data_IF_933214966669
#
_entry.id   IF_933214966669
#
_cell.length_a   1.000
_cell.length_b   1.000
_cell.length_c   1.000
_cell.angle_alpha   90.00
_cell.angle_beta   90.00
_cell.angle_gamma   90.00
#
_symmetry.space_group_name_H-M   'P 1'
#
loop_
_entity.id
_entity.type
_entity.pdbx_description
1 polymer ?
#
# COMPACT_ATOMS: atom_id res chain seq x y z
N UNK A 1 53.04 -49.01 15.68
CA UNK A 1 52.90 -48.54 16.85
C UNK A 1 52.92 -46.82 16.88
N UNK A 2 54.11 -46.23 16.97
CA UNK A 2 54.98 -45.35 17.18
C UNK A 2 54.95 -44.44 15.93
N UNK A 3 55.27 -45.02 14.89
CA UNK A 3 54.96 -44.31 13.41
C UNK A 3 53.57 -44.01 13.08
N UNK A 4 52.39 -45.17 13.05
CA UNK A 4 50.86 -45.37 12.80
C UNK A 4 50.39 -44.09 13.60
N UNK A 5 50.57 -43.57 15.10
CA UNK A 5 50.46 -42.15 15.95
C UNK A 5 51.19 -40.78 15.06
N UNK A 6 52.05 -41.25 14.74
CA UNK A 6 52.80 -39.73 14.01
C UNK A 6 52.01 -40.01 12.74
N UNK A 7 51.72 -40.63 11.93
CA UNK A 7 50.70 -40.45 11.03
C UNK A 7 49.35 -39.62 10.79
N UNK A 8 48.94 -40.41 11.74
CA UNK A 8 47.61 -40.16 11.93
C UNK A 8 47.66 -38.36 12.92
N UNK A 9 48.44 -37.72 13.57
CA UNK A 9 48.69 -37.02 13.90
C UNK A 9 48.85 -35.97 13.33
N UNK A 10 49.56 -36.88 12.45
CA UNK A 10 49.88 -35.47 10.65
C UNK A 10 48.59 -35.60 10.07
N UNK A 11 48.09 -36.21 10.06
CA UNK A 11 46.73 -36.19 9.27
C UNK A 11 45.14 -35.61 9.78
N UNK A 12 45.63 -35.52 11.24
CA UNK A 12 44.92 -34.72 12.08
C UNK A 12 44.64 -33.62 11.98
N UNK A 13 46.29 -32.93 11.99
CA UNK A 13 46.49 -31.27 11.24
C UNK A 13 46.32 -31.05 10.49
N UNK A 14 46.21 -31.44 9.61
CA UNK A 14 46.20 -31.29 7.91
C UNK A 14 44.58 -31.15 8.35
N UNK A 15 43.79 -31.79 8.34
CA UNK A 15 42.82 -31.72 8.58
C UNK A 15 41.62 -30.53 9.50
N UNK A 16 42.79 -30.12 10.81
CA UNK A 16 42.21 -29.05 11.51
C UNK A 16 42.59 -27.56 10.84
N UNK A 17 43.28 -27.54 9.96
CA UNK A 17 43.47 -26.32 8.99
C UNK A 17 43.23 -26.33 7.87
N UNK A 18 42.51 -27.43 6.88
CA UNK A 18 41.18 -27.54 6.62
C UNK A 18 40.22 -26.44 6.72
N UNK A 19 39.40 -27.54 8.04
CA UNK A 19 38.63 -26.75 8.93
C UNK A 19 38.65 -25.56 9.15
N UNK A 20 39.76 -24.87 9.96
CA UNK A 20 39.71 -23.52 10.09
C UNK A 20 39.24 -22.80 8.79
N UNK A 21 40.06 -22.96 8.03
CA UNK A 21 40.05 -22.05 6.06
C UNK A 21 38.86 -21.99 6.23
N UNK A 22 37.62 -23.44 5.82
CA UNK A 22 36.29 -23.76 5.81
C UNK A 22 35.58 -22.83 6.64
N UNK A 23 36.01 -23.02 8.11
CA UNK A 23 35.22 -21.93 8.93
C UNK A 23 35.18 -20.40 8.80
N UNK A 24 36.47 -19.67 8.12
CA UNK A 24 36.34 -18.52 7.90
C UNK A 24 35.90 -18.23 7.00
N UNK A 25 35.59 -18.73 6.01
CA UNK A 25 35.16 -18.47 4.56
C UNK A 25 33.54 -18.80 4.66
N UNK A 26 33.17 -19.59 5.76
CA UNK A 26 31.47 -19.65 5.96
C UNK A 26 31.49 -18.50 6.87
N UNK A 27 32.21 -18.26 8.13
CA UNK A 27 32.03 -16.84 8.48
C UNK A 27 31.39 -15.43 7.92
N UNK A 28 32.50 -15.45 6.66
CA UNK A 28 32.43 -14.56 6.02
C UNK A 28 31.29 -14.33 4.84
N UNK A 29 31.22 -15.71 4.77
CA UNK A 29 29.60 -15.46 4.12
C UNK A 29 28.21 -15.18 4.22
N UNK A 30 28.09 -15.95 6.06
CA UNK A 30 27.41 -15.50 6.87
C UNK A 30 27.37 -13.63 7.20
N UNK A 31 28.29 -13.56 7.63
CA UNK A 31 28.66 -11.65 7.79
C UNK A 31 28.13 -11.14 6.53
N UNK A 32 28.37 -11.42 5.03
CA UNK A 32 27.10 -10.96 3.83
C UNK A 32 26.26 -10.84 3.83
N UNK A 33 25.56 -12.41 3.90
CA UNK A 33 24.24 -12.27 3.94
C UNK A 33 23.54 -11.74 5.22
N UNK A 34 24.06 -11.36 6.38
CA UNK A 34 23.22 -10.73 7.14
C UNK A 34 23.50 -9.06 7.01
N UNK A 35 24.63 -8.90 6.42
CA UNK A 35 24.27 -7.24 6.08
C UNK A 35 23.62 -6.96 4.81
N UNK A 36 23.33 -8.20 3.98
CA UNK A 36 22.52 -7.97 2.86
C UNK A 36 21.52 -7.55 3.50
N UNK A 37 21.13 -8.96 4.58
CA UNK A 37 19.70 -8.98 5.35
C UNK A 37 18.90 -7.87 5.72
N UNK A 38 20.03 -7.44 6.21
CA UNK A 38 19.95 -5.89 7.15
C UNK A 38 18.83 -5.07 5.90
N UNK A 39 19.88 -4.78 5.14
CA UNK A 39 19.34 -3.47 3.72
C UNK A 39 18.29 -3.82 3.34
N UNK A 40 18.31 -5.45 2.79
CA UNK A 40 16.60 -5.30 2.45
C UNK A 40 15.53 -5.20 3.49
N UNK A 41 15.65 -5.43 4.40
CA UNK A 41 14.43 -5.65 5.78
C UNK A 41 14.17 -3.47 5.87
N UNK A 42 15.59 -3.08 5.87
CA UNK A 42 15.19 -1.70 5.73
C UNK A 42 14.22 -1.07 4.70
N UNK A 43 14.80 -1.73 3.42
CA UNK A 43 13.99 -1.27 2.18
C UNK A 43 12.56 -1.36 2.10
N UNK A 44 12.56 -3.16 2.89
CA UNK A 44 11.09 -3.53 2.96
C UNK A 44 10.44 -2.44 3.83
N UNK A 45 10.79 -1.95 4.85
CA UNK A 45 10.10 -0.70 5.71
C UNK A 45 10.08 -0.12 4.66
N UNK A 46 10.76 1.07 4.39
CA UNK A 46 10.41 2.03 3.46
C UNK A 46 9.92 1.66 2.70
N UNK A 47 9.74 0.83 2.08
CA UNK A 47 8.78 0.90 0.81
C UNK A 47 7.08 0.76 1.59
N UNK A 48 6.82 0.35 2.32
CA UNK A 48 5.59 -0.29 3.00
C UNK A 48 5.62 1.07 3.47
N UNK A 49 6.04 1.91 3.96
CA UNK A 49 6.06 3.48 4.41
C UNK A 49 5.15 4.26 3.54
N UNK A 50 5.80 4.16 2.28
CA UNK A 50 5.70 4.81 0.76
C UNK A 50 4.33 4.08 -0.35
N UNK A 51 4.17 3.06 0.10
CA UNK A 51 2.55 2.20 -0.06
C UNK A 51 1.32 3.06 1.04
N UNK A 52 1.58 3.00 2.51
CA UNK A 52 0.85 3.75 3.25
C UNK A 52 0.54 5.06 2.84
N UNK A 53 1.70 6.03 2.47
CA UNK A 53 1.56 7.31 2.07
C UNK A 53 0.80 7.51 0.36
N UNK A 54 1.08 6.48 -0.24
CA UNK A 54 0.46 6.98 -1.59
C UNK A 54 -1.55 6.38 -1.21
N UNK A 55 -1.50 5.45 -0.60
CA UNK A 55 -2.78 5.06 -0.22
C UNK A 55 -3.55 6.04 0.19
N UNK A 56 -3.07 6.70 1.43
CA UNK A 56 -3.45 8.13 1.98
C UNK A 56 -3.96 8.76 0.81
N UNK A 57 -3.06 9.35 0.33
CA UNK A 57 -2.84 10.15 -1.34
C UNK A 57 -4.71 9.97 -1.98
N UNK A 58 -4.02 8.66 -2.51
CA UNK A 58 -4.98 8.11 -3.63
C UNK A 58 -6.74 7.90 -2.96
N UNK A 59 -6.70 7.87 -1.76
CA UNK A 59 -8.61 8.11 -1.08
C UNK A 59 -8.80 9.37 -0.34
N UNK A 60 -7.21 10.37 -0.62
CA UNK A 60 -7.55 12.04 -0.33
C UNK A 60 -8.24 12.76 -1.64
N UNK A 61 -7.83 12.10 -2.57
CA UNK A 61 -7.63 12.72 -3.93
C UNK A 61 -9.09 11.93 -4.70
N UNK A 62 -9.26 10.91 -4.50
CA UNK A 62 -10.60 9.98 -4.53
C UNK A 62 -12.18 10.47 -3.88
N UNK A 63 -11.50 11.22 -2.62
CA UNK A 63 -12.68 12.44 -2.12
C UNK A 63 -13.19 13.43 -3.02
N UNK A 64 -11.73 14.22 -3.16
CA UNK A 64 -11.59 15.30 -3.67
C UNK A 64 -13.01 15.22 -5.01
N UNK A 65 -12.17 13.86 -5.94
CA UNK A 65 -12.56 14.21 -7.23
C UNK A 65 -14.42 13.65 -6.82
N UNK A 66 -14.59 12.97 -5.94
CA UNK A 66 -16.23 12.66 -5.68
C UNK A 66 -16.94 14.06 -5.56
N UNK A 67 -16.37 14.63 -4.06
CA UNK A 67 -16.90 16.15 -4.05
C UNK A 67 -16.91 17.26 -4.83
N UNK A 68 -15.88 16.99 -5.74
CA UNK A 68 -16.46 17.67 -7.61
C UNK A 68 -17.50 17.05 -7.97
N UNK A 69 -17.57 15.84 -8.29
CA UNK A 69 -19.03 15.50 -9.24
C UNK A 69 -19.92 15.44 -8.79
N UNK A 70 -19.97 15.56 -7.31
CA UNK A 70 -21.50 15.66 -6.48
C UNK A 70 -21.86 17.13 -6.76
N UNK A 71 -20.86 18.21 -6.82
CA UNK A 71 -21.19 19.17 -7.15
C UNK A 71 -21.19 20.23 -8.44
N UNK A 72 -20.34 19.54 -9.23
CA UNK A 72 -20.86 20.22 -10.90
C UNK A 72 -21.73 18.82 -11.94
N UNK A 73 -21.94 17.61 -11.51
CA UNK A 73 -22.83 16.90 -12.33
C UNK A 73 -23.76 16.71 -12.31
N UNK A 74 -24.93 17.36 -13.07
CA UNK A 74 -26.09 17.18 -12.79
C UNK A 74 -26.88 16.16 -13.45
N UNK A 75 -25.94 15.45 -13.94
CA UNK A 75 -26.30 14.05 -14.83
C UNK A 75 -26.29 13.08 -13.85
N UNK A 76 -25.66 13.06 -12.50
CA UNK A 76 -25.69 12.00 -11.69
C UNK A 76 -27.13 11.06 -11.20
N UNK A 77 -27.21 9.56 -11.50
CA UNK A 77 -28.16 8.80 -10.88
C UNK A 77 -27.54 9.23 -9.20
N UNK A 78 -29.11 8.80 -8.95
CA UNK A 78 -29.09 8.32 -7.40
C UNK A 78 -27.51 7.24 -6.68
N UNK A 79 -27.73 6.57 -7.09
CA UNK A 79 -26.57 5.07 -6.92
C UNK A 79 -25.10 5.68 -7.17
N UNK A 80 -24.77 6.52 -8.16
CA UNK A 80 -23.90 7.17 -8.42
C UNK A 80 -23.68 8.42 -7.05
N UNK A 81 -24.41 8.76 -6.57
CA UNK A 81 -24.50 10.00 -6.09
C UNK A 81 -24.50 9.41 -4.49
N UNK A 82 -24.97 8.15 -4.25
CA UNK A 82 -24.73 6.93 -3.22
C UNK A 82 -23.26 6.82 -2.61
N UNK A 83 -22.90 6.24 -3.70
CA UNK A 83 -21.62 5.65 -3.97
C UNK A 83 -20.50 6.85 -3.87
N UNK A 84 -20.39 7.71 -4.49
CA UNK A 84 -19.77 8.90 -4.31
C UNK A 84 -19.90 9.46 -2.70
N UNK A 85 -20.98 9.65 -2.12
CA UNK A 85 -21.24 10.23 -1.18
C UNK A 85 -20.51 8.96 0.16
N UNK A 86 -20.59 7.59 -0.17
CA UNK A 86 -19.86 7.08 0.87
C UNK A 86 -18.54 6.98 1.09
N UNK A 87 -17.69 7.31 -0.16
CA UNK A 87 -16.37 6.94 -0.03
C UNK A 87 -15.62 7.89 1.11
N UNK A 88 -15.06 6.98 1.85
CA UNK A 88 -14.39 6.72 2.99
C UNK A 88 -14.96 7.39 4.27
N UNK A 89 -16.43 7.63 4.14
CA UNK A 89 -17.13 7.57 5.16
C UNK A 89 -17.44 6.41 5.68
N UNK A 90 -17.48 5.85 7.25
CA UNK A 90 -18.25 4.71 8.27
C UNK A 90 -19.25 5.08 8.23
N UNK A 91 -19.68 3.97 8.44
CA UNK A 91 -21.04 3.49 9.15
C UNK A 91 -22.13 3.76 9.62
N UNK A 92 -21.68 5.34 10.68
CA UNK A 92 -22.44 6.04 11.66
C UNK A 92 -23.19 7.03 10.93
N UNK A 93 -22.62 7.15 9.50
CA UNK A 93 -22.93 8.41 8.89
C UNK A 93 -24.43 8.48 7.89
N UNK A 94 -24.64 6.95 7.51
CA UNK A 94 -25.64 6.59 6.73
C UNK A 94 -26.87 7.13 6.86
N UNK A 95 -27.71 7.44 8.14
CA UNK A 95 -28.47 8.51 7.74
C UNK A 95 -28.72 9.69 7.25
N UNK A 96 -27.44 10.59 7.66
CA UNK A 96 -26.88 11.68 7.24
C UNK A 96 -26.90 11.53 5.64
N UNK A 97 -26.01 10.72 5.17
CA UNK A 97 -25.83 10.82 3.39
C UNK A 97 -27.06 10.32 2.84
N UNK A 98 -28.03 9.70 3.64
CA UNK A 98 -29.19 9.34 2.37
C UNK A 98 -30.08 10.38 2.30
N UNK A 99 -29.92 11.53 3.58
CA UNK A 99 -30.56 12.57 3.25
C UNK A 99 -30.11 13.30 2.88
N UNK A 100 -28.86 13.72 2.46
CA UNK A 100 -27.96 14.20 1.18
C UNK A 100 -28.39 14.06 0.22
N UNK A 101 -28.18 12.20 -0.04
CA UNK A 101 -28.26 12.14 -1.50
C UNK A 101 -29.77 12.76 -1.72
N UNK A 102 -30.55 12.34 -1.09
CA UNK A 102 -31.87 12.98 -1.56
C UNK A 102 -32.10 14.24 -2.17
N UNK A 103 -31.94 15.36 -1.18
CA UNK A 103 -31.34 16.59 -1.23
C UNK A 103 -30.52 17.10 -2.58
N UNK A 104 -29.05 16.34 -3.00
CA UNK A 104 -28.78 16.42 -4.10
C UNK A 104 -29.76 16.18 -5.75
N UNK A 105 -29.71 14.65 -5.33
CA UNK A 105 -31.08 14.29 -6.50
C UNK A 105 -32.13 15.42 -7.17
N UNK A 106 -32.97 15.55 -5.65
CA UNK A 106 -34.35 16.40 -6.02
C UNK A 106 -33.17 18.18 -6.81
N UNK A 107 -32.37 18.57 -5.99
CA UNK A 107 -31.47 19.91 -6.57
C UNK A 107 -31.38 19.95 -7.86
N UNK A 108 -30.54 18.65 -8.22
CA UNK A 108 -30.14 18.46 -9.91
C UNK A 108 -31.43 18.14 -10.86
N UNK A 109 -32.28 17.69 -10.41
CA UNK A 109 -33.87 17.69 -10.88
C UNK A 109 -33.99 19.23 -11.34
N UNK A 110 -34.22 19.69 -10.54
CA UNK A 110 -34.99 21.05 -10.43
C UNK A 110 -34.11 21.79 -10.98
N UNK A 111 -32.49 22.05 -10.92
CA UNK A 111 -31.60 22.51 -11.86
C UNK A 111 -31.90 22.75 -13.28
N UNK A 112 -31.78 21.33 -13.65
CA UNK A 112 -32.09 20.83 -15.24
C UNK A 112 -33.64 21.12 -15.70
N UNK A 113 -34.82 21.64 -14.82
CA UNK A 113 -35.99 21.68 -15.49
C UNK A 113 -35.81 23.28 -15.77
N UNK A 114 -34.98 23.98 -14.55
CA UNK A 114 -34.96 25.67 -15.07
C UNK A 114 -34.35 25.52 -16.21
N UNK A 115 -33.10 25.04 -15.91
CA UNK A 115 -32.43 25.20 -17.46
C UNK A 115 -33.27 25.03 -18.90
N UNK A 116 -33.72 24.21 -18.43
CA UNK A 116 -34.61 23.88 -19.91
C UNK A 116 -35.76 24.83 -20.02
N UNK A 117 -36.20 25.74 -19.14
CA UNK A 117 -37.41 26.85 -19.62
C UNK A 117 -36.59 28.22 -19.49
N UNK A 118 -35.15 28.16 -19.07
CA UNK A 118 -34.30 29.28 -19.80
C UNK A 118 -34.08 29.25 -21.33
N UNK A 119 -33.90 27.95 -21.37
CA UNK A 119 -33.42 27.94 -22.70
C UNK A 119 -34.64 27.79 -23.46
N UNK A 120 -35.86 27.81 -23.33
CA UNK A 120 -36.83 27.51 -23.87
C UNK A 120 -37.33 29.41 -24.25
N UNK A 121 -37.06 30.48 -23.63
CA UNK A 121 -37.23 31.81 -23.26
C UNK A 121 -35.83 32.42 -24.33
N UNK A 122 -34.91 31.85 -24.78
CA UNK A 122 -33.59 32.02 -25.57
C UNK A 122 -33.99 32.36 -27.06
#
# INVERSE_FOLDING_TARGET
>A
ENSEVSDQLQQCKEQLEEDKVKRWEAMKEISAIQKLLKLKSEECVQLTSQCAKLQDRTMALAKELAALKLVSDLSLEEDDVLKLALLGNTAKTKDTIDTLVKSLVIRNRSYKELLAKCNQLS
#
